data_IF_149484534926
#
_entry.id   IF_149484534926
#
_cell.length_a   1.000
_cell.length_b   1.000
_cell.length_c   1.000
_cell.angle_alpha   90.00
_cell.angle_beta   90.00
_cell.angle_gamma   90.00
#
_symmetry.space_group_name_H-M   'P 1'
#
loop_
_entity.id
_entity.type
_entity.pdbx_description
1 polymer ?
#
# COMPACT_ATOMS: atom_id res chain seq x y z
N UNK A 1 -22.51 7.49 1.41
CA UNK A 1 -21.91 6.33 0.56
C UNK A 1 -21.69 6.60 -0.79
N UNK A 2 -20.60 7.23 -0.96
CA UNK A 2 -20.00 8.20 -2.07
C UNK A 2 -18.82 7.12 -2.57
N UNK A 3 -18.55 7.84 -3.90
CA UNK A 3 -17.76 7.29 -5.36
C UNK A 3 -16.55 6.94 -4.53
N UNK A 4 -15.46 5.82 -5.12
CA UNK A 4 -14.60 5.08 -4.63
C UNK A 4 -13.46 5.55 -3.66
N UNK A 5 -13.62 5.59 -2.63
CA UNK A 5 -12.97 6.03 -1.86
C UNK A 5 -11.58 4.80 -1.30
N UNK A 6 -10.14 4.46 -1.89
CA UNK A 6 -9.71 3.49 -1.96
C UNK A 6 -10.00 2.94 -0.35
N UNK A 7 -9.03 1.91 0.11
CA UNK A 7 -9.06 1.57 1.47
C UNK A 7 -7.79 2.67 2.30
N UNK A 8 -8.02 3.12 3.45
CA UNK A 8 -7.26 3.72 4.70
C UNK A 8 -5.42 3.15 4.57
N UNK A 9 -4.64 3.62 4.37
CA UNK A 9 -3.22 2.59 4.78
C UNK A 9 -2.89 2.16 5.77
N UNK A 10 -3.61 2.37 6.94
CA UNK A 10 -3.76 2.17 8.46
C UNK A 10 -4.30 0.58 7.82
N UNK A 11 -5.58 0.87 7.04
CA UNK A 11 -6.53 -0.33 7.02
C UNK A 11 -5.97 -1.29 6.52
N UNK A 12 -5.60 -0.89 4.94
CA UNK A 12 -4.71 -1.94 4.23
C UNK A 12 -3.36 -2.12 5.19
N UNK A 13 -2.59 -1.89 6.31
CA UNK A 13 -1.93 -2.41 6.73
C UNK A 13 -2.26 -3.65 7.88
N UNK A 14 -3.27 -3.59 8.43
CA UNK A 14 -4.00 -4.55 8.88
C UNK A 14 -4.87 -5.88 8.18
N UNK A 15 -5.20 -5.61 7.13
CA UNK A 15 -5.23 -6.60 5.97
C UNK A 15 -4.08 -7.44 5.65
N UNK A 16 -2.91 -6.64 5.46
CA UNK A 16 -1.44 -7.39 5.34
C UNK A 16 -1.27 -8.21 6.32
N UNK A 17 -1.12 -7.49 7.72
CA UNK A 17 -0.87 -8.47 8.91
C UNK A 17 -1.67 -9.79 9.08
N UNK A 18 -3.25 -9.56 8.35
CA UNK A 18 -3.65 -10.67 8.24
C UNK A 18 -3.47 -11.64 7.68
N UNK A 19 -3.20 -11.66 6.67
CA UNK A 19 -2.88 -12.31 5.31
C UNK A 19 -1.80 -12.58 5.27
N UNK A 20 -0.72 -11.78 6.33
CA UNK A 20 0.79 -12.45 5.78
C UNK A 20 1.50 -13.10 4.21
N UNK A 21 1.15 -11.91 3.20
CA UNK A 21 1.33 -12.18 1.71
C UNK A 21 2.75 -12.17 1.87
N UNK A 22 4.18 -13.01 1.18
CA UNK A 22 4.74 -13.29 0.53
C UNK A 22 5.71 -10.89 0.14
N UNK A 23 4.51 -11.21 -1.29
CA UNK A 23 4.68 -9.55 -1.42
C UNK A 23 3.49 -9.00 -1.47
N UNK A 24 3.69 -7.67 -1.26
CA UNK A 24 2.35 -6.50 -1.57
C UNK A 24 2.57 -5.61 -2.72
N UNK A 25 1.70 -5.18 -4.30
CA UNK A 25 2.34 -4.36 -4.33
C UNK A 25 1.07 -3.04 -4.56
N UNK A 26 1.36 -2.15 -3.65
CA UNK A 26 0.04 -0.74 -3.36
C UNK A 26 -0.36 -0.37 -4.66
N UNK A 27 -1.00 -0.32 -5.23
CA UNK A 27 -2.36 0.75 -5.81
C UNK A 27 -3.17 1.62 -6.01
N UNK A 28 -3.50 1.81 -6.88
CA UNK A 28 -4.42 3.26 -6.63
C UNK A 28 -3.99 4.30 -5.53
N UNK A 29 -3.12 4.29 -5.02
CA UNK A 29 -2.11 5.86 -4.04
C UNK A 29 -1.83 7.11 -4.53
N UNK A 30 -2.57 7.18 -5.60
CA UNK A 30 -2.72 8.68 -6.69
C UNK A 30 -2.96 9.45 -5.15
N UNK A 31 -2.11 10.97 -5.36
CA UNK A 31 -2.20 11.59 -4.57
C UNK A 31 -1.47 11.23 -2.81
N UNK A 32 -1.41 10.26 -2.43
CA UNK A 32 -1.30 9.82 -1.06
C UNK A 32 0.64 9.15 -1.15
N UNK A 33 0.95 8.86 -0.12
CA UNK A 33 2.28 8.58 0.20
C UNK A 33 2.68 7.47 0.52
N UNK A 34 3.10 6.27 -0.87
CA UNK A 34 2.82 4.81 -0.60
C UNK A 34 3.82 4.29 0.37
N UNK A 35 5.07 5.28 0.67
CA UNK A 35 6.06 4.81 1.21
C UNK A 35 5.23 4.47 2.77
N UNK A 36 4.24 5.40 3.61
CA UNK A 36 4.11 4.94 4.41
C UNK A 36 3.20 3.62 4.80
N UNK A 37 3.30 2.66 3.76
CA UNK A 37 2.35 1.57 4.04
C UNK A 37 4.08 0.64 4.59
N UNK A 38 4.99 0.92 4.04
CA UNK A 38 6.61 -0.02 4.59
C UNK A 38 6.87 0.64 6.43
N UNK A 39 6.23 1.79 6.72
CA UNK A 39 6.80 2.65 7.50
C UNK A 39 5.48 1.58 8.55
N UNK A 40 4.21 1.31 8.48
CA UNK A 40 3.43 1.08 9.07
C UNK A 40 3.66 -0.37 9.57
N UNK A 41 4.04 -1.19 8.41
CA UNK A 41 4.17 -2.96 8.39
C UNK A 41 5.24 -2.70 9.77
N UNK A 42 6.65 -1.97 8.89
CA UNK A 42 7.82 -2.07 10.55
C UNK A 42 8.54 -3.18 9.95
N UNK A 43 9.61 -3.25 10.05
CA UNK A 43 11.13 -4.12 9.95
C UNK A 43 10.79 -5.19 10.54
N UNK A 44 10.26 -5.98 11.31
CA UNK A 44 9.95 -7.07 11.81
C UNK A 44 9.21 -7.80 10.69
N UNK A 45 8.36 -7.02 9.26
CA UNK A 45 7.07 -7.86 8.76
C UNK A 45 8.27 -8.15 7.50
N UNK A 46 7.68 -9.69 7.53
CA UNK A 46 8.24 -10.45 6.32
C UNK A 46 7.97 -10.45 5.12
N UNK A 47 7.02 -9.02 5.24
CA UNK A 47 6.22 -8.64 3.48
C UNK A 47 7.10 -7.76 3.14
N UNK A 48 7.24 -8.22 1.55
CA UNK A 48 7.63 -7.51 0.84
C UNK A 48 7.43 -6.43 0.00
N UNK A 49 6.81 -5.03 0.06
CA UNK A 49 6.67 -4.17 -0.35
C UNK A 49 7.10 -4.07 -2.01
N UNK A 50 6.56 -3.90 -2.47
CA UNK A 50 7.03 -3.77 -4.00
C UNK A 50 6.36 -2.26 -4.81
N UNK A 51 6.89 -1.10 -4.89
CA UNK A 51 6.45 -0.44 -5.56
C UNK A 51 6.84 -0.13 -7.23
N UNK A 52 5.93 -0.23 -8.11
CA UNK A 52 5.72 -0.13 -9.35
C UNK A 52 5.45 1.16 -9.92
N UNK A 53 5.92 2.15 -11.11
CA UNK A 53 5.85 3.01 -12.10
C UNK A 53 4.38 3.00 -12.13
N UNK A 54 3.33 3.28 -11.29
CA UNK A 54 1.82 3.08 -11.78
C UNK A 54 1.08 4.93 -12.43
N UNK A 55 2.08 5.66 -11.72
CA UNK A 55 1.59 6.70 -12.29
C UNK A 55 3.26 7.30 -12.66
N UNK A 56 2.84 7.04 -14.48
CA UNK A 56 4.73 7.66 -14.88
C UNK A 56 4.59 8.85 -15.06
N UNK A 57 5.49 9.89 -15.24
CA UNK A 57 5.47 11.10 -15.47
C UNK A 57 4.35 11.01 -16.97
N UNK A 58 2.75 12.28 -16.79
CA UNK A 58 2.16 12.11 -18.02
C UNK A 58 3.24 13.06 -18.98
N UNK A 59 3.50 12.16 -20.14
CA UNK A 59 3.67 12.75 -21.82
C UNK A 59 2.68 14.18 -21.74
#
# INVERSE_FOLDING_TARGET
MNLPYTMPVEEATECIRAFEPDVVYPFHYRGQDPSKLEQLLGDESSVEVRLLEWHPAAE
#
